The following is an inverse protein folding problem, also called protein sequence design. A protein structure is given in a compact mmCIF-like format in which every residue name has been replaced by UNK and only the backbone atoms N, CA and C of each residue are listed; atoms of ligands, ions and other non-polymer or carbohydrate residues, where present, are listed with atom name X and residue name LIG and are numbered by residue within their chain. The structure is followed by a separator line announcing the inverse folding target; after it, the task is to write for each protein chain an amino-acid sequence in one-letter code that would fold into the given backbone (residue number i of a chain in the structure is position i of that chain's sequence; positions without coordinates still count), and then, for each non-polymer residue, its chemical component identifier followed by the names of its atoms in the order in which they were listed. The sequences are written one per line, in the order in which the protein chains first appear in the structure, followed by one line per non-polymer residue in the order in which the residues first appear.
data_IF_218850603185
#
_entry.id   IF_218850603185
#
_cell.length_a   1.000
_cell.length_b   1.000
_cell.length_c   1.000
_cell.angle_alpha   90.00
_cell.angle_beta   90.00
_cell.angle_gamma   90.00
#
_symmetry.space_group_name_H-M   'P 1'
#
loop_
_entity.id
_entity.type
_entity.pdbx_description
1 polymer ?
#
# COMPACT_ATOMS: atom_id res chain seq x y z
N UNK A 1 -1.87 -12.55 -10.57
CA UNK A 1 -0.93 -12.85 -10.06
C UNK A 1 0.38 -12.74 -9.23
N UNK A 2 1.01 -12.30 -10.34
CA UNK A 2 2.54 -11.67 -10.24
C UNK A 2 2.64 -10.36 -9.88
N UNK A 3 1.23 -9.51 -9.61
CA UNK A 3 1.29 -8.10 -8.96
C UNK A 3 1.04 -8.31 -7.44
N UNK A 4 -0.13 -9.57 -6.82
CA UNK A 4 -0.29 -9.52 -5.63
C UNK A 4 0.94 -10.57 -5.09
N UNK A 5 1.47 -11.19 -5.36
CA UNK A 5 2.99 -11.62 -4.61
C UNK A 5 3.80 -10.42 -4.67
N UNK A 6 4.06 -9.65 -5.73
CA UNK A 6 5.29 -8.40 -5.33
C UNK A 6 4.83 -8.11 -4.27
N UNK A 7 3.37 -7.22 -4.27
CA UNK A 7 2.61 -6.77 -3.24
C UNK A 7 2.70 -7.32 -1.72
N UNK A 8 2.32 -8.59 -1.86
CA UNK A 8 2.76 -9.26 -0.35
C UNK A 8 4.18 -8.75 -0.31
N UNK A 9 5.01 -9.47 -0.79
CA UNK A 9 6.81 -9.20 -0.51
C UNK A 9 6.31 -7.81 0.25
N UNK A 10 6.63 -7.02 -0.80
CA UNK A 10 6.73 -5.42 -0.27
C UNK A 10 5.84 -4.90 1.22
N UNK A 11 4.67 -5.72 1.36
CA UNK A 11 3.63 -5.43 2.70
C UNK A 11 4.53 -6.22 3.19
N UNK A 12 5.11 -7.21 3.64
CA UNK A 12 5.65 -7.78 4.66
C UNK A 12 7.19 -7.10 5.01
N UNK A 13 7.87 -6.41 3.80
CA UNK A 13 9.01 -5.71 4.26
C UNK A 13 9.10 -4.70 4.61
N UNK A 14 7.76 -3.68 4.38
CA UNK A 14 7.02 -2.61 4.77
C UNK A 14 6.80 -2.64 6.31
N UNK A 15 6.14 -3.50 6.56
CA UNK A 15 5.64 -3.85 7.94
C UNK A 15 7.16 -4.23 8.94
N UNK A 16 7.97 -4.87 8.35
CA UNK A 16 9.21 -4.82 9.38
C UNK A 16 10.50 -3.87 9.13
N UNK A 17 10.07 -2.41 8.24
CA UNK A 17 11.13 -0.85 7.85
C UNK A 17 9.89 -0.25 9.10
N UNK A 18 8.50 -0.58 9.65
CA UNK A 18 7.74 0.12 10.00
C UNK A 18 7.96 -0.47 11.65
N UNK A 19 7.92 -1.36 11.76
CA UNK A 19 8.89 -1.69 13.65
C UNK A 19 10.48 -1.29 13.38
N UNK A 20 11.23 -1.19 12.56
CA UNK A 20 12.39 -0.71 12.58
C UNK A 20 12.48 0.92 12.76
N UNK A 21 11.58 1.17 12.18
CA UNK A 21 11.67 2.61 11.96
C UNK A 21 10.87 3.11 13.68
N UNK A 22 10.60 2.16 14.85
CA UNK A 22 10.49 2.51 16.01
C UNK A 22 11.66 2.62 16.69
N UNK A 23 12.44 1.85 16.56
CA UNK A 23 13.98 1.68 16.87
C UNK A 23 14.84 2.28 16.53
N UNK A 24 14.73 2.73 15.78
CA UNK A 24 15.70 4.41 15.09
C UNK A 24 14.53 5.17 14.44
N UNK A 25 14.41 6.01 15.42
CA UNK A 25 13.29 7.78 14.61
C UNK A 25 14.11 8.78 13.98
N UNK A 26 14.79 7.81 12.96
CA UNK A 26 15.22 8.68 12.47
C UNK A 26 14.23 9.69 11.37
N UNK A 27 13.92 10.71 11.01
CA UNK A 27 12.86 11.54 10.48
C UNK A 27 13.05 10.84 8.89
N UNK A 28 13.93 10.30 7.78
CA UNK A 28 13.87 9.76 7.00
C UNK A 28 13.15 8.50 6.38
N UNK A 29 13.60 7.35 7.55
CA UNK A 29 12.65 6.39 7.43
C UNK A 29 11.38 6.13 7.72
N UNK A 30 10.13 7.65 8.29
CA UNK A 30 9.22 7.59 8.30
C UNK A 30 8.73 8.14 6.64
N UNK A 31 9.45 8.51 6.29
CA UNK A 31 9.14 9.08 4.83
C UNK A 31 9.25 8.10 3.71
N UNK A 32 10.54 7.05 3.98
CA UNK A 32 10.35 5.94 3.21
C UNK A 32 9.06 4.93 2.77
N UNK A 33 9.01 4.62 4.43
CA UNK A 33 7.69 3.69 4.89
C UNK A 33 6.21 4.44 4.79
N UNK A 34 6.65 5.88 4.52
CA UNK A 34 4.90 6.37 3.70
C UNK A 34 4.92 6.44 2.69
N UNK A 35 6.16 6.44 1.79
CA UNK A 35 6.22 6.45 -0.30
C UNK A 35 5.73 4.56 0.23
N UNK A 36 6.39 3.80 0.70
CA UNK A 36 6.38 2.62 0.33
C UNK A 36 4.59 2.49 0.53
N UNK A 37 4.09 2.66 1.42
CA UNK A 37 2.84 2.13 1.56
C UNK A 37 2.07 2.53 0.62
N UNK A 38 2.19 3.56 0.03
CA UNK A 38 1.47 4.48 -1.44
C UNK A 38 1.64 3.56 -2.58
N UNK A 39 3.29 3.04 -2.36
CA UNK A 39 3.65 1.99 -3.85
C UNK A 39 2.49 0.54 -3.34
N UNK A 40 2.38 0.06 -2.14
CA UNK A 40 1.48 -0.87 -1.89
C UNK A 40 0.06 -0.89 -2.14
N UNK A 41 -0.04 0.47 -1.69
CA UNK A 41 -1.83 0.66 -2.35
C UNK A 41 -2.14 0.04 -3.56
N UNK A 42 -1.17 1.47 -4.59
CA UNK A 42 -1.54 1.22 -6.15
C UNK A 42 -0.95 -0.28 -6.64
N UNK A 43 -0.57 -1.10 -6.03
CA UNK A 43 -0.52 -2.34 -6.50
C UNK A 43 -1.43 -2.93 -6.20
N UNK A 44 -2.50 -2.67 -5.18
CA UNK A 44 -3.17 -3.55 -4.94
C UNK A 44 -4.31 -2.99 -5.45
N UNK A 45 -4.63 -1.49 -5.91
CA UNK A 45 -5.08 -0.97 -7.13
C UNK A 45 -5.34 -1.42 -8.35
N UNK A 46 -3.88 -1.84 -8.82
CA UNK A 46 -3.86 -2.54 -9.97
C UNK A 46 -4.27 -3.62 -10.38
N UNK A 47 -4.26 -4.93 -8.90
CA UNK A 47 -4.56 -6.20 -9.33
C UNK A 47 -6.05 -6.26 -9.35
N UNK A 48 -6.75 -4.99 -8.49
CA UNK A 48 -7.76 -5.19 -8.59
C UNK A 48 -8.61 -4.71 -9.87
N UNK A 49 -8.17 -3.70 -11.11
CA UNK A 49 -8.30 -2.82 -11.99
C UNK A 49 -8.23 -4.41 -12.83
N UNK A 50 -6.99 -5.26 -12.91
CA UNK A 50 -6.80 -6.08 -13.87
C UNK A 50 -7.47 -7.40 -13.87
N UNK A 51 -8.09 -7.71 -12.73
CA UNK A 51 -9.27 -8.88 -12.06
C UNK A 51 -10.71 -8.49 -12.87
N UNK A 52 -11.11 -7.29 -12.63
CA UNK A 52 -11.85 -6.66 -12.92
C UNK A 52 -12.17 -6.73 -14.64
N UNK A 53 -11.16 -6.09 -15.46
CA UNK A 53 -11.17 -6.15 -17.08
C UNK A 53 -11.03 -7.71 -17.37
N UNK A 54 -10.46 -8.55 -16.55
CA UNK A 54 -10.23 -10.23 -16.90
C UNK A 54 -12.07 -10.46 -16.75
N UNK A 55 -12.73 -10.39 -15.89
CA UNK A 55 -13.62 -10.84 -15.37
C UNK A 55 -15.39 -10.38 -17.01
N UNK A 56 -14.48 -8.94 -16.55
CA UNK A 56 -15.30 -8.57 -17.78
C UNK A 56 -15.35 -9.15 -19.40
N UNK A 57 -14.09 -9.43 -19.53
CA UNK A 57 -13.57 -10.07 -20.68
C UNK A 57 -14.31 -11.59 -20.96
N UNK A 58 -14.00 -11.65 -19.54
CA UNK A 58 -14.92 -13.61 -19.57
C UNK A 58 -16.37 -13.85 -19.83
N UNK A 59 -16.97 -12.18 -19.09
CA UNK A 59 -18.00 -12.42 -19.30
C UNK A 59 -18.80 -11.70 -20.68
N UNK A 60 -17.89 -11.03 -21.58
CA UNK A 60 -18.15 -10.76 -22.96
C UNK A 60 -18.44 -12.38 -23.91
N UNK A 61 -16.62 -12.75 -24.16
CA UNK A 61 -16.55 -13.96 -24.03
C UNK A 61 -17.82 -15.40 -23.68
N UNK A 62 -18.19 -15.64 -23.09
CA UNK A 62 -19.52 -16.02 -23.02
C UNK A 62 -20.49 -15.64 -23.33
N UNK A 63 -20.84 -14.59 -23.37
CA UNK A 63 -22.04 -13.99 -23.90
C UNK A 63 -22.14 -13.90 -25.21
N UNK A 64 -20.68 -14.01 -25.97
CA UNK A 64 -21.26 -14.34 -27.03
C UNK A 64 -21.15 -15.61 -27.81
N UNK A 65 -20.59 -16.73 -26.50
CA UNK A 65 -20.59 -18.26 -26.85
C UNK A 65 -22.11 -18.65 -26.55
N UNK A 66 -22.81 -17.82 -26.08
CA UNK A 66 -24.30 -18.00 -25.47
C UNK A 66 -24.95 -17.62 -26.78
N UNK A 67 -24.89 -17.09 -27.77
CA UNK A 67 -25.75 -17.46 -28.77
C UNK A 67 -25.76 -17.90 -29.54
N UNK A 68 -25.53 -19.64 -29.43
CA UNK A 68 -25.11 -21.03 -29.71
C UNK A 68 -26.20 -21.50 -28.53
N UNK A 69 -26.17 -21.16 -27.43
CA UNK A 69 -26.80 -22.14 -26.32
C UNK A 69 -27.75 -21.10 -25.39
N UNK A 70 -28.99 -21.73 -25.39
CA UNK A 70 -30.05 -20.98 -24.46
C UNK A 70 -29.75 -21.73 -22.90
N UNK A 71 -28.52 -20.76 -22.22
CA UNK A 71 -28.24 -20.60 -21.03
C UNK A 71 -28.74 -19.44 -20.14
N UNK A 72 -29.35 -19.13 -19.27
CA UNK A 72 -29.72 -18.01 -18.52
C UNK A 72 -28.39 -17.61 -17.77
N UNK A 73 -27.67 -16.45 -17.99
CA UNK A 73 -26.44 -15.48 -17.89
C UNK A 73 -26.86 -14.91 -16.08
N UNK A 74 -28.27 -14.77 -16.11
CA UNK A 74 -28.58 -13.49 -14.79
C UNK A 74 -28.27 -13.94 -13.57
N UNK A 75 -27.32 -14.89 -13.40
CA UNK A 75 -26.86 -15.60 -12.08
C UNK A 75 -25.39 -14.88 -11.84
N UNK A 76 -24.63 -15.11 -13.51
CA UNK A 76 -23.02 -14.96 -13.15
C UNK A 76 -22.57 -13.79 -12.54
N UNK A 77 -21.76 -13.90 -11.86
CA UNK A 77 -21.25 -12.47 -11.42
C UNK A 77 -22.09 -11.62 -10.60
N UNK A 78 -21.55 -11.93 -9.55
CA UNK A 78 -21.90 -10.82 -8.09
C UNK A 78 -20.60 -10.57 -8.11
N UNK A 79 -19.73 -9.38 -7.64
CA UNK A 79 -18.57 -8.97 -7.15
C UNK A 79 -18.64 -9.83 -5.63
N UNK A 80 -17.98 -10.84 -5.52
CA UNK A 80 -17.68 -11.58 -4.55
C UNK A 80 -17.35 -10.63 -2.80
N UNK A 81 -17.48 -10.99 -1.95
CA UNK A 81 -16.68 -10.45 -0.54
C UNK A 81 -15.36 -9.94 -0.61
N UNK A 82 -14.68 -10.72 -1.38
CA UNK A 82 -13.01 -10.49 -1.55
C UNK A 82 -12.50 -8.75 -2.54
N UNK A 83 -13.86 -8.61 -3.07
CA UNK A 83 -13.35 -7.15 -3.78
C UNK A 83 -13.71 -6.40 -3.07
N UNK A 84 -15.04 -6.23 -1.46
CA UNK A 84 -15.52 -5.53 -0.59
C UNK A 84 -13.60 -5.28 0.24
N UNK A 85 -13.09 -6.36 0.96
CA UNK A 85 -11.97 -6.83 1.38
C UNK A 85 -11.08 -5.80 1.18
N UNK A 86 -10.53 -5.92 -0.14
CA UNK A 86 -9.26 -5.23 -1.05
C UNK A 86 -9.48 -3.87 -0.85
N UNK A 87 -10.93 -3.46 -0.49
CA UNK A 87 -10.70 -1.95 -1.07
C UNK A 87 -10.82 -1.44 0.55
N UNK A 88 -11.03 -2.09 1.18
CA UNK A 88 -10.40 -1.87 2.74
C UNK A 88 -9.32 -2.08 3.16
N UNK A 89 -8.34 -2.75 2.64
CA UNK A 89 -7.06 -3.09 2.49
C UNK A 89 -6.52 -1.78 1.89
N UNK A 90 -6.98 -1.23 0.82
CA UNK A 90 -6.59 -0.05 0.44
C UNK A 90 -6.89 0.79 1.15
N UNK A 91 -7.81 1.20 1.45
CA UNK A 91 -8.43 2.38 2.92
C UNK A 91 -7.17 2.20 4.17
N UNK A 92 -6.76 0.99 4.25
CA UNK A 92 -5.67 1.25 5.19
C UNK A 92 -4.65 1.75 5.11
N UNK A 93 -3.90 1.71 3.99
CA UNK A 93 -2.66 1.64 3.39
C UNK A 93 -3.11 3.14 3.16
N UNK A 94 -3.60 3.44 2.65
CA UNK A 94 -3.65 5.07 2.57
C UNK A 94 -3.72 5.60 3.81
N UNK A 95 -4.30 5.09 4.50
CA UNK A 95 -4.44 5.73 6.19
C UNK A 95 -3.51 5.86 6.64
N UNK A 96 -2.77 4.15 6.99
CA UNK A 96 -1.21 4.38 7.56
C UNK A 96 -0.55 5.41 6.55
N UNK A 97 -0.51 5.55 5.59
CA UNK A 97 0.84 6.57 4.64
C UNK A 97 0.24 7.91 5.03
N UNK A 98 -1.39 8.57 5.24
CA UNK A 98 -1.00 9.66 5.59
C UNK A 98 -0.51 10.05 6.82
N UNK A 99 -0.91 9.09 7.63
CA UNK A 99 -0.34 8.82 9.25
C UNK A 99 0.95 9.22 9.33
N UNK A 100 1.82 8.39 8.52
CA UNK A 100 3.38 8.83 8.57
C UNK A 100 3.98 9.46 7.77
N UNK A 101 3.09 10.17 6.63
CA UNK A 101 3.26 11.95 6.02
C UNK A 101 3.17 12.55 6.93
N UNK A 102 2.12 12.55 7.95
CA UNK A 102 2.05 14.04 9.05
C UNK A 102 2.83 13.67 10.34
N UNK A 103 3.13 12.35 10.27
CA UNK A 103 4.69 12.37 11.16
C UNK A 103 5.56 12.03 11.21
N UNK A 104 5.94 13.18 9.99
CA UNK A 104 7.49 12.85 9.16
C UNK A 104 7.85 14.66 9.16
N UNK A 105 7.17 15.42 9.71
CA UNK A 105 7.27 17.39 9.82
C UNK A 105 8.55 17.04 10.50
N UNK A 106 9.30 17.44 9.86
CA UNK A 106 10.82 17.69 10.56
C UNK A 106 10.50 18.62 11.98
N UNK A 107 10.33 18.19 13.65
CA UNK A 107 10.85 18.80 14.91
C UNK A 107 12.24 19.29 14.46
N UNK A 108 12.30 20.82 14.45
CA UNK A 108 13.16 21.41 14.62
C UNK A 108 13.38 22.24 15.78
N UNK A 109 14.40 22.38 16.64
CA UNK A 109 14.33 23.31 18.38
C UNK A 109 13.88 22.36 18.94
N UNK A 110 13.10 23.52 20.35
CA UNK A 110 12.83 22.62 21.68
C UNK A 110 11.72 21.91 21.59
N UNK A 111 10.99 21.10 20.66
CA UNK A 111 9.72 20.07 20.68
C UNK A 111 10.40 18.73 20.03
N UNK A 112 12.27 18.79 19.79
CA UNK A 112 12.96 17.49 19.73
C UNK A 112 12.49 16.62 20.88
N UNK A 113 11.73 15.16 20.87
CA UNK A 113 11.43 14.14 22.15
C UNK A 113 12.36 13.61 23.09
N UNK A 114 13.64 14.40 22.36
CA UNK A 114 15.07 13.62 23.86
C UNK A 114 15.96 14.64 23.10
N UNK A 115 17.11 14.62 24.15
CA UNK A 115 18.13 15.63 23.72
C UNK A 115 18.84 14.63 22.94
N UNK A 116 19.40 13.27 23.25
CA UNK A 116 20.26 12.69 22.58
C UNK A 116 20.01 12.68 20.85
N UNK A 117 19.16 12.49 20.73
CA UNK A 117 18.07 12.46 19.06
C UNK A 117 18.76 13.93 18.26
N UNK A 118 18.72 15.02 19.08
CA UNK A 118 19.39 16.26 18.45
C UNK A 118 20.94 15.96 18.49
N UNK A 119 21.44 15.03 18.97
CA UNK A 119 23.25 15.06 19.08
C UNK A 119 23.41 14.56 17.54
N UNK A 120 23.04 13.65 17.40
CA UNK A 120 22.80 12.57 16.36
C UNK A 120 22.77 13.08 15.13
N UNK A 121 21.61 14.45 14.98
CA UNK A 121 21.05 14.78 13.81
C UNK A 121 22.18 15.89 13.39
N UNK A 122 22.73 16.37 14.28
CA UNK A 122 23.74 17.41 14.11
C UNK A 122 24.38 17.09 13.41
N UNK A 123 25.05 18.28 12.49
CA UNK A 123 26.26 17.73 11.48
C UNK A 123 27.40 17.39 12.18
N UNK A 124 28.13 16.04 12.25
CA UNK A 124 29.58 16.02 12.65
C UNK A 124 30.44 16.97 12.07
N UNK A 125 31.15 17.96 12.97
CA UNK A 125 31.93 18.84 12.38
C UNK A 125 33.11 18.23 12.38
N UNK A 126 33.67 17.33 11.27
CA UNK A 126 35.22 16.95 11.35
C UNK A 126 36.30 17.82 10.84
N UNK A 127 36.51 18.71 11.91
CA UNK A 127 37.71 19.31 11.24
C UNK A 127 37.22 21.03 11.49
N UNK A 128 38.52 21.29 11.93
CA UNK A 128 37.97 22.98 12.31
C UNK A 128 37.07 23.70 11.51
#
# INVERSE_FOLDING_TARGET
MAFSLIALILMVSNNALAFYTFFHHRYIYKRLVACLHIVIAMCIVVTVEVLTNSVNEWNVNVAQQSKNIEWDYSVAERAGSSTYLAWTCIASYVTAAVAFALGSHKQKGSRAATAEFEIEDRPVHIGR
#
